data_IF_555625533278
#
_entry.id   IF_555625533278
#
_cell.length_a   1.000
_cell.length_b   1.000
_cell.length_c   1.000
_cell.angle_alpha   90.00
_cell.angle_beta   90.00
_cell.angle_gamma   90.00
#
_symmetry.space_group_name_H-M   'P 1'
#
loop_
_entity.id
_entity.type
_entity.pdbx_description
1 polymer ?
#
# COMPACT_ATOMS: atom_id res chain seq x y z
N UNK A 1 9.09 -11.02 -4.38
CA UNK A 1 8.25 -10.26 -2.84
C UNK A 1 8.21 -8.64 -3.31
N UNK A 2 6.64 -8.39 -3.22
CA UNK A 2 6.49 -7.04 -3.95
C UNK A 2 6.46 -6.20 -2.78
N UNK A 3 6.14 -7.02 -1.45
CA UNK A 3 6.24 -6.42 -0.04
C UNK A 3 7.36 -5.95 0.69
N UNK A 4 7.98 -4.72 0.61
CA UNK A 4 9.19 -5.07 1.63
C UNK A 4 9.01 -3.63 2.74
N UNK A 5 9.71 -3.79 3.73
CA UNK A 5 9.26 -2.81 4.92
C UNK A 5 10.59 -2.39 5.49
N UNK A 6 11.42 -0.45 5.53
CA UNK A 6 12.11 0.07 6.57
C UNK A 6 11.57 1.19 6.72
N UNK A 7 12.18 0.41 8.07
CA UNK A 7 11.55 1.40 9.18
C UNK A 7 9.67 1.53 9.56
N UNK A 8 9.28 3.02 9.30
CA UNK A 8 8.17 3.43 9.26
C UNK A 8 7.48 3.24 7.52
N UNK A 9 8.18 2.85 6.58
CA UNK A 9 7.64 2.84 5.41
C UNK A 9 7.75 1.17 4.99
N UNK A 10 6.64 1.22 4.37
CA UNK A 10 5.89 -0.19 3.43
C UNK A 10 6.21 0.20 2.31
N UNK A 11 7.21 -0.40 1.41
CA UNK A 11 7.23 -0.46 -0.04
C UNK A 11 6.22 -1.45 -0.84
N UNK A 12 5.59 -1.37 -1.76
CA UNK A 12 4.99 -2.71 -2.56
C UNK A 12 5.54 -1.70 -3.73
N UNK A 13 6.02 -2.97 -4.41
CA UNK A 13 6.67 -3.16 -5.86
C UNK A 13 5.68 -3.82 -6.92
N UNK A 14 6.16 -3.84 -8.22
CA UNK A 14 5.77 -4.30 -9.06
C UNK A 14 4.62 -5.04 -8.92
N UNK A 15 4.11 -6.49 -8.91
CA UNK A 15 3.27 -7.04 -9.33
C UNK A 15 2.73 -7.40 -7.92
N UNK A 16 1.90 -6.86 -6.82
CA UNK A 16 1.47 -7.34 -5.70
C UNK A 16 0.00 -8.12 -5.78
N UNK A 17 0.25 -9.65 -5.70
CA UNK A 17 -0.61 -10.66 -5.59
C UNK A 17 -1.23 -10.99 -4.47
N UNK A 18 -2.13 -11.72 -4.58
CA UNK A 18 -2.99 -12.29 -2.91
C UNK A 18 -2.33 -12.68 -1.52
N UNK A 19 -1.07 -13.13 -2.10
CA UNK A 19 -0.51 -13.18 -0.80
C UNK A 19 0.47 -12.47 -0.76
N UNK A 20 0.62 -11.27 -0.75
CA UNK A 20 0.64 -9.79 -0.26
C UNK A 20 -0.04 -8.95 0.78
N UNK A 21 -1.60 -9.59 0.60
CA UNK A 21 -2.56 -8.99 1.66
C UNK A 21 -2.30 -9.52 3.06
N UNK A 22 -1.89 -10.55 3.69
CA UNK A 22 -1.98 -10.96 4.85
C UNK A 22 -0.70 -10.24 5.76
N UNK A 23 0.42 -10.55 4.73
CA UNK A 23 1.68 -9.57 5.02
C UNK A 23 1.85 -8.23 5.16
N UNK A 24 0.91 -7.22 4.48
CA UNK A 24 0.50 -6.39 4.40
C UNK A 24 -0.22 -5.47 5.79
N UNK A 25 -1.55 -6.45 5.92
CA UNK A 25 -2.26 -6.21 6.87
C UNK A 25 -1.55 -6.62 8.36
N UNK A 26 -0.81 -7.92 8.58
CA UNK A 26 0.43 -7.74 9.89
C UNK A 26 1.20 -6.42 10.00
N UNK A 27 1.63 -5.80 8.78
CA UNK A 27 3.24 -5.16 8.89
C UNK A 27 2.14 -3.63 9.17
N UNK A 28 1.04 -3.54 8.70
CA UNK A 28 0.12 -2.05 9.18
C UNK A 28 -0.52 -2.36 10.70
N UNK A 29 -0.85 -3.27 11.32
CA UNK A 29 -1.25 -3.89 12.55
C UNK A 29 -0.50 -3.60 13.39
N UNK A 30 1.39 -4.19 13.37
CA UNK A 30 2.29 -3.93 13.71
C UNK A 30 3.12 -1.94 14.30
N UNK A 31 2.79 -1.93 12.94
CA UNK A 31 3.28 0.03 12.96
C UNK A 31 2.03 1.07 12.40
N UNK A 32 0.81 1.31 12.97
CA UNK A 32 -0.36 1.89 12.11
C UNK A 32 0.45 3.01 11.63
N UNK A 33 0.93 3.57 12.20
CA UNK A 33 1.72 4.97 11.93
C UNK A 33 2.54 4.90 10.48
N UNK A 34 2.60 3.98 9.92
CA UNK A 34 3.48 3.40 8.51
C UNK A 34 2.66 4.14 7.65
N UNK A 35 3.67 5.07 6.57
CA UNK A 35 3.61 4.89 5.40
C UNK A 35 3.38 3.52 4.26
N UNK A 36 2.44 4.29 3.35
CA UNK A 36 2.33 3.33 2.38
C UNK A 36 3.30 3.64 0.85
N UNK A 37 4.61 3.06 0.46
CA UNK A 37 4.58 3.77 -0.78
C UNK A 37 4.60 2.90 -1.72
N UNK A 38 3.93 3.72 -2.59
CA UNK A 38 3.17 2.70 -3.91
C UNK A 38 3.73 3.13 -5.43
N UNK A 39 4.52 4.10 -5.16
CA UNK A 39 5.17 4.78 -6.52
C UNK A 39 5.80 3.64 -7.29
N UNK A 40 6.06 2.78 -7.08
CA UNK A 40 6.30 1.73 -8.11
C UNK A 40 5.63 0.19 -8.26
N UNK A 41 4.29 0.28 -7.67
CA UNK A 41 3.45 -0.87 -7.35
C UNK A 41 2.14 -0.64 -9.23
N UNK A 42 3.12 -1.73 -10.11
CA UNK A 42 3.00 -1.87 -11.40
C UNK A 42 1.12 -2.56 -11.09
N UNK A 43 0.68 -3.29 -10.21
CA UNK A 43 -0.88 -4.30 -9.99
C UNK A 43 -0.96 -4.36 -8.91
N UNK A 44 -1.73 -4.30 -8.25
CA UNK A 44 -2.38 -4.70 -6.78
C UNK A 44 -3.47 -5.75 -6.89
N UNK A 45 -3.27 -6.34 -6.58
CA UNK A 45 -4.59 -7.63 -6.55
C UNK A 45 -5.81 -6.81 -5.24
N UNK A 46 -6.95 -7.28 -5.57
CA UNK A 46 -8.30 -6.63 -4.97
C UNK A 46 -8.13 -6.80 -3.31
N UNK A 47 -7.90 -7.42 -3.04
CA UNK A 47 -7.32 -8.31 -1.29
C UNK A 47 -6.39 -7.20 -0.83
N UNK A 48 -5.25 -7.32 -1.82
CA UNK A 48 -4.38 -5.84 -1.27
C UNK A 48 -5.16 -4.35 -1.19
N UNK A 49 -5.62 -4.40 -2.60
CA UNK A 49 -6.67 -2.51 -1.86
C UNK A 49 -7.63 -2.49 -1.11
N UNK A 50 -8.18 -3.76 -1.02
CA UNK A 50 -8.83 -3.42 0.06
C UNK A 50 -8.72 -3.59 1.81
N UNK A 51 -7.19 -4.07 1.71
CA UNK A 51 -6.55 -4.16 3.41
C UNK A 51 -5.97 -2.12 3.37
N UNK A 52 -5.48 -1.85 1.82
CA UNK A 52 -5.28 -0.44 2.40
C UNK A 52 -6.34 0.25 2.36
N UNK A 53 -7.55 0.17 1.79
CA UNK A 53 -8.73 1.07 2.15
C UNK A 53 -9.41 1.06 3.36
N UNK A 54 -9.23 -0.27 4.02
CA UNK A 54 -9.39 -0.41 5.11
C UNK A 54 -8.49 0.19 6.61
N UNK A 55 -7.03 -0.35 6.56
CA UNK A 55 -6.50 0.28 7.70
C UNK A 55 -5.74 1.71 7.28
N UNK A 56 -6.47 1.67 6.25
CA UNK A 56 -6.18 3.52 5.41
C UNK A 56 -5.18 4.53 5.71
N UNK A 57 -4.05 3.71 5.42
CA UNK A 57 -2.46 4.48 5.53
C UNK A 57 -2.10 5.43 5.24
N UNK A 58 -1.19 6.31 5.16
CA UNK A 58 -0.88 7.58 4.58
C UNK A 58 -0.12 7.25 3.46
N UNK A 59 -0.12 7.05 2.17
CA UNK A 59 -0.10 6.70 1.17
C UNK A 59 1.17 7.91 0.12
N UNK A 60 1.98 7.16 0.08
CA UNK A 60 3.43 7.69 -1.01
C UNK A 60 3.24 7.44 -2.39
N UNK A 61 3.04 8.54 -3.29
CA UNK A 61 2.53 7.97 -4.79
C UNK A 61 1.47 7.47 -5.09
N UNK A 62 1.50 6.51 -6.12
CA UNK A 62 -0.03 6.20 -6.40
C UNK A 62 0.36 5.08 -7.38
N UNK A 63 -0.67 3.85 -7.07
CA UNK A 63 -0.50 2.63 -8.06
C UNK A 63 -0.72 3.15 -9.48
N UNK A 64 -0.53 2.65 -10.37
CA UNK A 64 -0.69 2.08 -11.67
C UNK A 64 -2.07 1.93 -12.24
N UNK A 65 -2.77 2.53 -12.96
CA UNK A 65 -4.49 1.88 -13.29
C UNK A 65 -5.46 3.02 -12.67
N UNK A 66 -6.80 3.18 -13.36
CA UNK A 66 -7.55 3.96 -12.93
C UNK A 66 -8.19 3.84 -11.90
N UNK A 67 -8.46 2.17 -12.03
CA UNK A 67 -9.41 1.65 -11.02
C UNK A 67 -8.69 1.45 -9.75
N UNK A 68 -7.57 1.20 -9.29
CA UNK A 68 -6.61 0.95 -7.69
C UNK A 68 -6.83 2.67 -7.15
N UNK A 69 -6.06 3.62 -8.36
CA UNK A 69 -6.24 4.99 -7.90
C UNK A 69 -7.40 5.78 -7.46
N UNK A 70 -8.46 5.16 -8.02
CA UNK A 70 -10.01 5.67 -7.49
C UNK A 70 -9.84 5.06 -6.01
N UNK A 71 -9.54 3.67 -6.14
CA UNK A 71 -10.12 3.33 -4.88
C UNK A 71 -9.60 3.69 -3.76
N UNK A 72 -8.19 4.61 -3.71
CA UNK A 72 -7.40 4.92 -3.10
C UNK A 72 -7.97 6.38 -2.69
N UNK A 73 -8.15 6.92 -3.71
CA UNK A 73 -8.32 8.42 -3.64
C UNK A 73 -8.47 9.20 -2.23
N UNK A 74 -9.35 8.42 -1.24
CA UNK A 74 -9.72 9.11 -0.33
C UNK A 74 -8.90 8.71 0.93
N UNK A 75 -7.77 8.31 0.94
CA UNK A 75 -6.38 8.23 1.50
C UNK A 75 -5.42 8.93 1.84
N UNK A 76 -5.52 9.23 3.19
CA UNK A 76 -4.19 10.27 3.38
C UNK A 76 -3.18 10.21 2.81
N UNK A 77 -2.31 11.32 2.11
CA UNK A 77 -1.25 11.23 1.47
C UNK A 77 0.25 11.89 2.41
N UNK A 78 1.17 11.08 2.35
CA UNK A 78 2.09 11.29 3.26
C UNK A 78 3.06 12.40 1.67
N UNK A 79 3.78 13.63 2.82
CA UNK A 79 4.45 14.38 2.52
C UNK A 79 5.49 13.43 1.17
N UNK A 80 6.68 13.94 0.88
CA UNK A 80 7.76 13.18 0.50
C UNK A 80 8.73 14.15 1.71
N UNK A 81 9.51 12.97 2.32
CA UNK A 81 10.44 13.38 3.21
C UNK A 81 11.52 13.01 2.71
#
# INVERSE_FOLDING_TARGET
MALEQDGATIRLTGHCPVEEAEPLLDALRAAPDATVDLTGAAWLHTAVLQVLMVAAPALRGRPDGLVPAACLAGLPIAEAG
#
